data_IF_308735878611
#
_entry.id   IF_308735878611
#
_cell.length_a   1.000
_cell.length_b   1.000
_cell.length_c   1.000
_cell.angle_alpha   90.00
_cell.angle_beta   90.00
_cell.angle_gamma   90.00
#
_symmetry.space_group_name_H-M   'P 1'
#
loop_
_entity.id
_entity.type
_entity.pdbx_description
1 polymer ?
#
# COMPACT_ATOMS: atom_id res chain seq x y z
N UNK A 1 -31.94 -2.49 -6.80
CA UNK A 1 -32.89 -1.25 -7.13
C UNK A 1 -32.33 -0.40 -7.81
N UNK A 2 -32.42 0.18 -9.08
CA UNK A 2 -31.81 1.19 -10.08
C UNK A 2 -32.42 2.88 -9.51
N UNK A 3 -32.01 3.24 -9.45
CA UNK A 3 -32.32 4.89 -9.01
C UNK A 3 -32.21 5.67 -10.11
N UNK A 4 -33.50 6.49 -10.73
CA UNK A 4 -32.97 7.30 -11.91
C UNK A 4 -32.50 8.33 -11.42
N UNK A 5 -31.08 8.45 -12.17
CA UNK A 5 -30.66 9.37 -11.65
C UNK A 5 -31.05 10.92 -12.41
N UNK A 6 -31.35 11.72 -11.86
CA UNK A 6 -31.88 12.63 -12.77
C UNK A 6 -30.90 13.95 -12.58
N UNK A 7 -30.04 14.33 -14.11
CA UNK A 7 -28.82 15.08 -14.00
C UNK A 7 -28.71 16.57 -13.69
N UNK A 8 -30.05 16.94 -13.62
CA UNK A 8 -30.66 18.19 -13.19
C UNK A 8 -30.30 19.10 -11.97
N UNK A 9 -29.83 17.78 -11.21
CA UNK A 9 -29.10 18.14 -9.49
C UNK A 9 -28.37 16.94 -9.27
N UNK A 10 -27.34 17.64 -8.35
CA UNK A 10 -26.13 17.03 -8.05
C UNK A 10 -26.24 16.55 -6.23
N UNK A 11 -27.38 15.90 -6.42
CA UNK A 11 -27.86 15.22 -5.22
C UNK A 11 -28.46 13.61 -5.64
N UNK A 12 -27.43 12.83 -5.35
CA UNK A 12 -27.91 11.36 -5.03
C UNK A 12 -28.54 10.86 -3.49
N UNK A 13 -29.54 10.21 -3.13
CA UNK A 13 -30.44 10.32 -2.19
C UNK A 13 -29.15 8.76 -1.76
N UNK A 14 -29.21 9.16 -0.27
CA UNK A 14 -28.54 7.74 0.52
C UNK A 14 -28.94 6.47 -0.03
N UNK A 15 -28.34 5.59 0.00
CA UNK A 15 -28.49 4.06 0.13
C UNK A 15 -28.69 3.70 1.14
N UNK A 16 -29.86 2.80 0.94
CA UNK A 16 -30.39 1.94 2.41
C UNK A 16 -30.30 1.08 2.61
N UNK A 17 -30.35 0.45 1.44
CA UNK A 17 -30.19 -0.97 0.99
C UNK A 17 -28.89 -1.76 1.36
N UNK A 18 -27.88 -1.27 1.80
CA UNK A 18 -26.71 -1.77 2.42
C UNK A 18 -26.30 -0.98 3.79
N UNK A 19 -25.30 -1.95 4.86
CA UNK A 19 -25.23 -1.99 6.13
C UNK A 19 -23.99 -1.10 5.47
N UNK A 20 -23.52 -0.04 6.02
CA UNK A 20 -21.97 0.36 6.78
C UNK A 20 -21.40 -0.30 7.74
N UNK A 21 -20.87 -0.81 7.50
CA UNK A 21 -19.80 -1.44 8.45
C UNK A 21 -18.74 -0.88 8.83
N UNK A 22 -18.77 -0.79 10.56
CA UNK A 22 -17.58 -0.12 11.23
C UNK A 22 -16.30 -0.82 11.44
N UNK A 23 -15.62 -1.52 10.89
CA UNK A 23 -14.72 -2.55 10.71
C UNK A 23 -13.07 -1.68 10.20
N UNK A 24 -12.44 -1.82 10.81
CA UNK A 24 -10.75 -1.63 9.96
C UNK A 24 -10.71 -2.37 9.08
N UNK A 25 -9.67 -2.07 8.04
CA UNK A 25 -8.96 -2.71 6.76
C UNK A 25 -8.06 -3.76 7.36
N UNK A 26 -7.95 -4.12 8.06
CA UNK A 26 -7.51 -5.03 8.49
C UNK A 26 -8.17 -6.24 9.13
N UNK A 27 -9.73 -5.58 10.12
CA UNK A 27 -10.96 -6.69 10.30
C UNK A 27 -11.46 -7.41 8.76
N UNK A 28 -11.76 -6.21 8.04
CA UNK A 28 -12.09 -6.72 6.87
C UNK A 28 -11.21 -8.05 6.14
N UNK A 29 -10.12 -8.15 6.07
CA UNK A 29 -9.02 -8.76 5.67
C UNK A 29 -9.46 -10.31 6.44
N UNK A 30 -9.12 -10.24 7.82
CA UNK A 30 -9.25 -11.02 8.35
C UNK A 30 -11.02 -11.79 7.97
N UNK A 31 -12.03 -11.05 8.15
CA UNK A 31 -13.29 -11.95 8.26
C UNK A 31 -13.33 -12.55 6.66
N UNK A 32 -12.71 -12.18 5.58
CA UNK A 32 -12.65 -12.80 4.79
C UNK A 32 -11.50 -13.41 3.88
N UNK A 33 -10.54 -13.85 4.79
CA UNK A 33 -9.73 -14.96 4.82
C UNK A 33 -10.56 -15.80 6.15
N UNK A 34 -11.41 -15.74 6.73
CA UNK A 34 -11.69 -16.84 7.59
C UNK A 34 -13.01 -17.33 6.80
N UNK A 35 -13.70 -16.31 5.66
CA UNK A 35 -14.73 -17.07 5.06
C UNK A 35 -14.69 -17.82 4.04
N UNK A 36 -13.05 -17.22 3.59
CA UNK A 36 -12.80 -18.06 1.66
C UNK A 36 -11.53 -18.19 2.10
N UNK A 37 -10.57 -19.30 2.84
CA UNK A 37 -9.55 -19.29 3.26
C UNK A 37 -8.78 -19.68 1.79
N UNK A 38 -9.31 -20.63 0.89
CA UNK A 38 -8.83 -21.19 0.14
C UNK A 38 -9.16 -20.49 -1.49
N UNK A 39 -9.57 -19.38 -1.44
CA UNK A 39 -10.02 -19.07 -2.64
C UNK A 39 -8.93 -17.72 -3.09
N UNK A 40 -8.73 -17.61 -4.42
CA UNK A 40 -7.35 -17.16 -5.21
C UNK A 40 -7.95 -15.66 -4.16
N UNK A 41 -6.82 -14.75 -4.09
CA UNK A 41 -6.98 -13.34 -3.43
C UNK A 41 -6.27 -12.36 -4.35
N UNK A 42 -4.96 -12.98 -4.58
CA UNK A 42 -4.34 -12.20 -5.14
C UNK A 42 -2.95 -13.14 -6.81
N UNK A 43 -2.77 -12.48 -7.63
CA UNK A 43 -2.30 -13.35 -8.70
C UNK A 43 -1.21 -11.99 -9.37
N UNK A 44 0.17 -12.54 -9.48
CA UNK A 44 0.79 -11.62 -9.68
C UNK A 44 1.32 -11.89 -11.39
N UNK A 45 0.98 -10.97 -11.95
CA UNK A 45 0.99 -10.97 -13.76
C UNK A 45 2.11 -10.28 -14.08
N UNK A 46 2.82 -10.66 -14.94
CA UNK A 46 3.88 -10.04 -15.58
C UNK A 46 3.37 -9.20 -16.94
N UNK A 47 4.88 -8.16 -17.05
CA UNK A 47 4.70 -7.43 -18.71
C UNK A 47 4.21 -8.51 -19.68
N UNK A 48 4.36 -9.96 -20.12
CA UNK A 48 4.01 -10.50 -20.90
C UNK A 48 2.64 -11.02 -21.13
N UNK A 49 1.76 -11.02 -19.37
CA UNK A 49 0.74 -11.69 -19.28
C UNK A 49 0.90 -13.11 -19.01
N UNK A 50 1.95 -13.18 -18.14
CA UNK A 50 2.23 -15.00 -17.22
C UNK A 50 1.96 -14.69 -16.10
N UNK A 51 1.50 -16.09 -15.36
CA UNK A 51 1.15 -15.75 -14.09
C UNK A 51 1.98 -16.32 -13.29
N UNK A 52 2.68 -15.35 -12.33
CA UNK A 52 3.95 -15.53 -10.91
C UNK A 52 3.27 -16.12 -10.15
N UNK A 53 3.59 -15.53 -9.60
CA UNK A 53 2.84 -15.87 -7.72
C UNK A 53 1.81 -15.74 -7.61
N UNK A 54 1.23 -16.51 -6.67
CA UNK A 54 -0.66 -16.28 -6.41
C UNK A 54 -0.65 -16.47 -4.82
N UNK A 55 -1.56 -16.12 -4.43
CA UNK A 55 -2.19 -15.73 -2.99
C UNK A 55 -3.46 -16.23 -2.51
N UNK A 56 -3.51 -17.36 -1.66
CA UNK A 56 -5.38 -17.39 -1.26
C UNK A 56 -5.32 -16.01 0.01
N UNK A 57 -6.71 -16.30 0.32
CA UNK A 57 -6.88 -15.46 1.16
C UNK A 57 -6.18 -15.24 2.89
N UNK A 58 -5.93 -16.75 2.73
CA UNK A 58 -5.28 -17.60 4.08
C UNK A 58 -3.67 -17.27 4.67
N UNK A 59 -2.78 -17.40 3.06
CA UNK A 59 -1.99 -16.66 2.77
C UNK A 59 -1.42 -15.19 2.62
N UNK A 60 -2.36 -14.39 2.48
CA UNK A 60 -1.90 -13.08 1.95
C UNK A 60 -2.35 -12.65 3.38
N UNK A 61 -3.32 -13.20 4.08
CA UNK A 61 -3.18 -12.34 5.38
C UNK A 61 -2.29 -12.94 6.27
N UNK A 62 -1.74 -14.10 6.49
CA UNK A 62 -0.58 -14.42 6.73
C UNK A 62 0.58 -13.94 6.76
N UNK A 63 1.01 -13.30 5.29
CA UNK A 63 2.21 -11.99 4.83
C UNK A 63 1.81 -11.04 5.30
N UNK A 64 0.59 -10.30 5.33
CA UNK A 64 0.72 -9.51 6.08
C UNK A 64 0.50 -8.96 7.22
N UNK A 65 0.21 -10.21 7.95
CA UNK A 65 0.16 -10.09 9.73
C UNK A 65 1.85 -9.81 9.88
N UNK A 66 2.43 -11.30 9.16
CA UNK A 66 4.26 -11.02 9.65
C UNK A 66 4.60 -9.68 9.49
N UNK A 67 4.51 -9.25 7.98
CA UNK A 67 4.94 -7.63 7.77
C UNK A 67 3.92 -6.82 8.79
N UNK A 68 2.80 -6.13 9.09
CA UNK A 68 2.51 -6.11 9.82
C UNK A 68 3.38 -5.54 11.16
N UNK A 69 3.40 -6.89 11.65
CA UNK A 69 4.37 -7.33 13.19
C UNK A 69 5.77 -6.61 13.10
N UNK A 70 6.54 -6.55 11.52
CA UNK A 70 7.77 -6.07 11.21
C UNK A 70 7.57 -4.81 11.35
N UNK A 71 6.99 -4.34 10.76
CA UNK A 71 6.67 -2.37 10.67
C UNK A 71 6.34 -2.10 12.18
N UNK A 72 5.44 -2.50 12.97
CA UNK A 72 5.26 -2.37 14.22
C UNK A 72 6.32 -2.36 15.57
N UNK A 73 7.42 -2.83 15.01
CA UNK A 73 8.35 -3.18 15.48
C UNK A 73 9.50 -1.87 15.56
N UNK A 74 9.27 -1.59 14.37
CA UNK A 74 10.09 -0.47 14.00
C UNK A 74 9.41 1.42 14.19
N UNK A 75 8.24 0.84 13.70
CA UNK A 75 7.32 2.19 13.54
C UNK A 75 6.04 2.28 14.69
N UNK A 76 5.73 3.44 15.38
CA UNK A 76 4.58 3.87 15.96
C UNK A 76 3.31 4.08 15.14
N UNK A 77 2.19 3.47 15.90
CA UNK A 77 1.02 4.11 15.03
C UNK A 77 0.67 4.95 15.03
N UNK A 78 0.21 5.66 13.54
CA UNK A 78 0.48 7.32 13.35
C UNK A 78 1.94 7.71 12.58
N UNK A 79 2.70 7.24 12.57
CA UNK A 79 3.72 7.73 11.96
C UNK A 79 3.88 7.09 10.25
N UNK A 80 4.29 8.18 9.44
CA UNK A 80 4.21 7.42 8.15
C UNK A 80 5.00 7.19 7.11
N UNK A 81 4.84 5.99 6.61
CA UNK A 81 5.95 5.97 5.74
C UNK A 81 5.53 5.58 3.99
N UNK A 82 6.38 5.97 3.20
CA UNK A 82 6.28 6.59 1.82
C UNK A 82 6.77 5.19 0.80
N UNK A 83 5.71 4.89 0.27
CA UNK A 83 5.96 3.52 -0.25
C UNK A 83 6.06 4.02 -2.06
N UNK A 84 7.40 3.76 -2.79
CA UNK A 84 8.02 4.22 -3.82
C UNK A 84 8.05 3.15 -4.99
N UNK A 85 7.13 2.58 -5.35
CA UNK A 85 7.06 1.32 -5.76
C UNK A 85 5.61 1.30 -7.54
N UNK A 86 6.29 0.49 -8.67
CA UNK A 86 5.01 0.10 -9.03
C UNK A 86 4.43 -0.73 -7.97
N UNK A 87 3.31 -1.13 -8.93
CA UNK A 87 2.00 -2.39 -8.34
C UNK A 87 2.72 -3.82 -8.64
N UNK A 88 3.21 -3.99 -7.54
CA UNK A 88 3.92 -5.67 -6.95
C UNK A 88 2.80 -6.33 -6.12
N UNK A 89 3.36 -7.08 -5.43
CA UNK A 89 2.34 -7.91 -4.59
C UNK A 89 2.53 -7.37 -3.58
N UNK A 90 3.90 -7.35 -3.43
CA UNK A 90 4.91 -6.72 -1.75
C UNK A 90 4.27 -5.44 -1.76
N UNK A 91 3.77 -4.13 -2.62
CA UNK A 91 3.02 -3.11 -2.45
C UNK A 91 1.43 -3.44 -2.13
N UNK A 92 0.54 -4.42 -2.53
CA UNK A 92 -0.66 -5.02 -1.60
C UNK A 92 -0.80 -5.53 -0.03
N UNK A 93 0.65 -6.51 -0.06
CA UNK A 93 1.23 -6.84 1.48
C UNK A 93 1.39 -5.28 2.10
N UNK A 94 2.36 -4.48 1.93
CA UNK A 94 2.57 -3.14 2.34
C UNK A 94 1.25 -2.35 2.66
N UNK A 95 -0.18 -2.45 1.71
CA UNK A 95 -0.97 -1.42 2.24
C UNK A 95 -1.97 -1.93 2.93
N UNK A 96 -1.86 -3.62 3.32
CA UNK A 96 -2.77 -3.84 4.54
C UNK A 96 -1.76 -4.55 5.93
N UNK A 97 -0.29 -4.45 5.92
CA UNK A 97 0.52 -4.22 6.91
C UNK A 97 0.47 -2.93 7.49
N UNK A 98 0.40 -1.78 7.23
CA UNK A 98 0.63 -0.44 7.53
C UNK A 98 -0.74 -0.33 8.58
N UNK A 99 -1.82 -0.77 7.60
CA UNK A 99 -3.26 -0.36 7.98
C UNK A 99 -3.50 -1.30 9.20
N UNK A 100 -3.22 -2.49 9.49
CA UNK A 100 -2.90 -3.73 10.50
C UNK A 100 -2.09 -2.98 11.74
N UNK A 101 -0.88 -2.20 11.57
CA UNK A 101 -0.41 -2.38 12.54
C UNK A 101 -0.31 -0.14 12.83
N UNK A 102 -1.39 -0.10 11.76
CA UNK A 102 -1.65 1.58 12.53
C UNK A 102 -1.02 2.86 11.62
N UNK A 103 -0.22 2.37 10.77
CA UNK A 103 0.73 3.07 10.32
C UNK A 103 0.18 3.71 8.56
N UNK A 104 0.51 5.28 8.98
CA UNK A 104 0.17 5.70 7.73
C UNK A 104 0.24 5.85 6.16
N UNK A 105 0.75 5.03 5.43
CA UNK A 105 1.14 4.80 4.11
C UNK A 105 1.16 5.61 3.23
N UNK A 106 2.02 6.40 2.46
CA UNK A 106 1.76 7.57 1.23
C UNK A 106 2.24 7.12 0.45
N UNK A 107 1.96 7.13 -0.82
CA UNK A 107 2.04 6.39 -1.99
C UNK A 107 2.76 7.69 -3.27
N UNK A 108 3.81 7.14 -3.37
CA UNK A 108 4.56 7.81 -4.63
C UNK A 108 4.32 7.17 -5.97
N UNK A 109 4.07 7.57 -7.03
CA UNK A 109 4.76 7.14 -8.43
C UNK A 109 5.58 7.04 -8.64
N UNK A 110 5.90 5.78 -8.73
CA UNK A 110 7.43 5.50 -9.36
C UNK A 110 8.20 6.32 -10.77
N UNK A 111 7.46 6.98 -11.02
CA UNK A 111 8.18 7.62 -12.27
C UNK A 111 9.09 8.57 -11.68
N UNK A 112 8.67 9.39 -10.41
CA UNK A 112 9.36 10.56 -9.71
C UNK A 112 10.44 10.63 -9.82
N UNK A 113 10.77 12.16 -9.94
CA UNK A 113 12.77 12.14 -9.80
C UNK A 113 12.98 12.42 -8.72
N UNK A 114 14.37 12.99 -8.11
CA UNK A 114 15.11 13.09 -6.82
C UNK A 114 14.31 14.44 -5.88
N UNK A 115 13.93 15.25 -6.84
CA UNK A 115 13.60 16.64 -6.45
C UNK A 115 11.95 16.04 -6.15
N UNK A 116 10.67 15.79 -6.92
CA UNK A 116 10.00 15.11 -6.67
C UNK A 116 9.50 14.25 -5.71
N UNK A 117 10.16 13.42 -5.17
CA UNK A 117 9.97 12.01 -4.41
C UNK A 117 10.46 13.25 -2.73
N UNK A 118 12.03 13.30 -3.23
CA UNK A 118 11.81 14.28 -1.75
C UNK A 118 10.58 15.44 -1.17
N UNK A 119 10.36 16.48 -2.09
CA UNK A 119 9.49 17.35 -1.74
C UNK A 119 7.93 16.31 -0.98
N UNK A 120 7.43 14.78 -1.74
CA UNK A 120 6.90 13.67 -0.54
C UNK A 120 7.26 13.82 0.29
N UNK A 121 8.32 13.13 0.69
CA UNK A 121 8.81 12.76 1.79
C UNK A 121 8.94 13.90 2.62
N UNK A 122 9.28 15.31 2.58
CA UNK A 122 8.94 16.07 3.31
C UNK A 122 8.07 16.60 4.06
N UNK A 123 7.48 16.94 3.06
CA UNK A 123 5.74 17.10 3.33
C UNK A 123 4.55 16.28 4.11
N UNK A 124 5.57 14.72 3.51
CA UNK A 124 3.85 14.42 3.97
C UNK A 124 5.02 14.00 6.21
N UNK A 125 6.13 13.96 5.69
CA UNK A 125 6.76 13.80 7.33
C UNK A 125 7.31 12.21 7.30
N UNK A 126 7.52 11.33 6.37
CA UNK A 126 7.65 10.23 6.63
C UNK A 126 8.56 9.60 7.11
N UNK A 127 8.83 8.97 7.78
CA UNK A 127 9.78 8.14 8.99
C UNK A 127 10.29 7.21 7.99
N UNK A 128 10.15 6.68 6.76
CA UNK A 128 11.06 5.84 6.00
C UNK A 128 10.11 5.89 4.61
N UNK A 129 10.97 5.20 3.68
CA UNK A 129 11.14 5.05 2.54
C UNK A 129 11.34 3.80 2.23
N UNK A 130 10.20 2.83 1.33
CA UNK A 130 10.08 1.63 0.84
C UNK A 130 10.02 1.63 -0.36
N UNK A 131 10.99 0.96 -1.37
CA UNK A 131 11.44 1.09 -2.52
C UNK A 131 11.25 0.03 -3.57
N UNK A 132 11.35 0.12 -4.65
CA UNK A 132 12.29 -1.07 -5.32
C UNK A 132 13.56 -0.50 -6.15
N UNK A 133 14.18 -1.62 -6.45
CA UNK A 133 15.57 -0.71 -6.84
C UNK A 133 15.60 -0.01 -8.31
N UNK A 134 15.04 -0.58 -9.13
CA UNK A 134 14.37 -0.28 -10.47
C UNK A 134 13.38 0.01 -10.93
N UNK A 135 12.90 0.52 -11.96
CA UNK A 135 11.71 0.38 -12.34
C UNK A 135 11.44 1.55 -13.94
N UNK A 136 11.48 0.73 -15.43
CA UNK A 136 11.21 0.94 -16.24
C UNK A 136 13.08 1.96 -16.85
N UNK A 137 13.99 1.72 -16.18
CA UNK A 137 15.32 1.93 -16.16
C UNK A 137 15.48 3.22 -15.76
N UNK A 138 14.39 3.78 -14.67
CA UNK A 138 14.47 4.55 -13.67
C UNK A 138 15.56 4.06 -12.48
N UNK A 139 16.44 4.42 -12.23
CA UNK A 139 17.22 3.82 -11.04
C UNK A 139 17.20 4.45 -9.52
N UNK A 140 15.91 3.90 -8.98
CA UNK A 140 15.09 4.07 -8.40
C UNK A 140 16.37 4.18 -6.94
N UNK A 141 16.86 3.54 -6.45
CA UNK A 141 18.01 2.74 -5.56
C UNK A 141 18.79 4.32 -5.79
N UNK A 142 19.45 4.78 -6.73
CA UNK A 142 19.77 5.65 -6.90
C UNK A 142 19.65 7.64 -6.45
N UNK A 143 18.22 7.31 -7.19
CA UNK A 143 17.66 8.47 -6.64
C UNK A 143 16.90 8.86 -5.71
N UNK A 144 17.01 7.49 -4.88
CA UNK A 144 16.52 7.76 -3.39
C UNK A 144 17.69 7.96 -2.53
N UNK A 145 18.55 7.81 -2.84
CA UNK A 145 20.06 8.32 -1.89
C UNK A 145 19.73 10.49 -2.21
N UNK A 146 19.61 10.73 -3.11
CA UNK A 146 19.43 11.83 -3.34
C UNK A 146 18.19 12.44 -2.97
N UNK A 147 17.43 12.28 -2.89
CA UNK A 147 15.90 12.39 -2.72
C UNK A 147 15.68 12.46 -0.93
N UNK A 148 16.56 11.74 -0.47
CA UNK A 148 16.57 11.58 0.90
C UNK A 148 18.24 12.23 2.07
N UNK A 149 18.27 12.86 0.84
CA UNK A 149 20.01 13.52 1.56
C UNK A 149 19.77 14.83 2.24
N UNK A 150 20.31 14.96 3.38
CA UNK A 150 19.49 16.04 4.54
C UNK A 150 17.84 15.91 5.20
N UNK A 151 17.57 15.01 4.94
CA UNK A 151 16.16 14.78 5.94
C UNK A 151 15.95 13.99 6.71
N UNK A 152 16.25 14.64 8.04
CA UNK A 152 16.44 14.29 9.36
C UNK A 152 15.07 13.37 9.75
N UNK A 153 13.87 13.35 9.15
CA UNK A 153 12.87 12.76 9.18
C UNK A 153 13.02 11.39 8.73
N UNK A 154 13.57 11.71 7.71
CA UNK A 154 13.80 10.00 7.12
C UNK A 154 14.96 8.84 7.61
N UNK A 155 14.19 8.18 8.60
CA UNK A 155 15.33 6.73 9.47
C UNK A 155 15.85 5.87 9.19
N UNK A 156 15.12 5.19 7.51
CA UNK A 156 14.94 4.23 6.65
C UNK A 156 14.99 4.01 5.31
N UNK A 157 15.93 3.85 4.25
CA UNK A 157 15.65 3.28 3.19
C UNK A 157 15.66 2.18 3.08
N UNK A 158 14.75 1.62 2.54
CA UNK A 158 14.26 -0.15 2.42
C UNK A 158 13.82 -0.45 1.19
N UNK A 159 14.85 -1.77 0.53
CA UNK A 159 14.09 -2.18 -0.64
C UNK A 159 13.00 -3.45 -0.69
N UNK A 160 12.07 -3.27 -1.37
CA UNK A 160 10.97 -4.06 -0.72
C UNK A 160 10.99 -4.99 -1.34
N UNK A 161 12.16 -5.72 -2.17
CA UNK A 161 12.70 -7.30 -2.68
C UNK A 161 13.53 -7.85 -1.63
N UNK A 162 14.23 -7.14 -0.37
CA UNK A 162 14.92 -7.85 0.28
C UNK A 162 14.37 -8.38 1.76
#
# INVERSE_FOLDING_TARGET
MSYPIRLTESLFPAQTDSQVQSITIGEQLKLTAQAYPQETALVEVDIDGDIGRSWTWSSLLTECEEQAFALASRFLPGERVTVWSPNTPEWVIMEFACAMAGIVIVTANPALQARELRYILDQSESAALFRVETYRGNPMAKISVEACDGLSGIRECIDMND
#
